data_IF_182173013049
#
_entry.id   IF_182173013049
#
_cell.length_a   1.000
_cell.length_b   1.000
_cell.length_c   1.000
_cell.angle_alpha   90.00
_cell.angle_beta   90.00
_cell.angle_gamma   90.00
#
_symmetry.space_group_name_H-M   'P 1'
#
loop_
_entity.id
_entity.type
_entity.pdbx_description
1 polymer ?
#
# COMPACT_ATOMS: atom_id res chain seq x y z
N UNK A 1 43.50 7.39 24.19
CA UNK A 1 42.15 6.76 24.09
C UNK A 1 40.99 6.97 24.55
N UNK A 2 40.16 7.94 23.73
CA UNK A 2 38.83 8.74 24.10
C UNK A 2 38.10 7.38 23.52
N UNK A 3 36.73 7.37 24.49
CA UNK A 3 36.03 6.13 24.42
C UNK A 3 34.79 6.92 23.89
N UNK A 4 35.00 7.12 22.20
CA UNK A 4 33.03 7.59 21.84
C UNK A 4 31.56 7.13 21.67
N UNK A 5 31.31 6.69 23.18
CA UNK A 5 30.38 6.58 23.68
C UNK A 5 28.89 7.07 22.66
N UNK A 6 28.15 7.17 21.83
CA UNK A 6 27.39 7.67 21.39
C UNK A 6 26.15 8.83 21.85
N UNK A 7 26.61 9.84 21.97
CA UNK A 7 25.81 11.07 22.61
C UNK A 7 24.35 10.39 22.42
N UNK A 8 23.48 11.28 23.84
CA UNK A 8 22.32 10.66 24.08
C UNK A 8 21.18 11.63 22.86
N UNK A 9 21.87 12.44 22.47
CA UNK A 9 21.04 12.84 20.92
C UNK A 9 20.83 11.79 20.28
N UNK A 10 21.63 11.21 19.47
CA UNK A 10 21.85 10.82 18.15
C UNK A 10 21.18 9.05 18.61
N UNK A 11 20.70 8.87 19.57
CA UNK A 11 19.63 7.18 19.97
C UNK A 11 18.21 8.14 19.54
N UNK A 12 17.93 9.51 20.64
CA UNK A 12 16.59 9.80 20.43
C UNK A 12 16.16 10.42 19.23
N UNK A 13 16.95 10.77 18.19
CA UNK A 13 17.07 11.19 16.97
C UNK A 13 16.41 9.83 15.98
N UNK A 14 17.37 8.78 15.97
CA UNK A 14 17.23 8.07 15.40
C UNK A 14 15.91 6.74 15.99
N UNK A 15 15.42 6.76 17.22
CA UNK A 15 14.41 6.31 17.85
C UNK A 15 13.25 7.13 17.11
N UNK A 16 12.95 8.89 17.46
CA UNK A 16 11.82 9.54 17.02
C UNK A 16 11.79 8.90 15.03
N UNK A 17 13.56 8.56 14.42
CA UNK A 17 12.93 8.90 13.06
C UNK A 17 12.34 7.02 12.76
N UNK A 18 12.29 6.16 13.57
CA UNK A 18 11.62 4.76 13.66
C UNK A 18 10.19 4.90 13.81
N UNK A 19 9.54 6.04 14.46
CA UNK A 19 8.65 6.11 15.04
C UNK A 19 7.52 7.22 14.09
N UNK A 20 8.24 7.90 13.17
CA UNK A 20 7.79 8.57 11.48
C UNK A 20 7.77 7.97 10.61
N UNK A 21 8.42 6.74 10.66
CA UNK A 21 8.12 5.62 9.36
C UNK A 21 7.19 4.95 9.42
N UNK A 22 6.34 4.34 7.76
CA UNK A 22 5.40 3.86 7.93
C UNK A 22 5.93 2.24 7.95
N UNK A 23 5.54 1.47 9.07
CA UNK A 23 5.45 0.09 8.74
C UNK A 23 6.27 -1.04 7.67
N UNK A 24 5.73 -0.33 6.63
CA UNK A 24 5.56 -1.09 5.27
C UNK A 24 5.70 -0.29 4.09
N UNK A 25 6.30 -0.01 2.81
CA UNK A 25 5.90 0.12 1.73
C UNK A 25 4.41 0.42 1.25
N UNK A 26 3.76 -1.38 1.40
CA UNK A 26 2.82 -1.54 0.94
C UNK A 26 1.71 -0.18 1.75
N UNK A 27 1.63 -0.85 2.74
CA UNK A 27 0.69 0.29 3.63
C UNK A 27 1.06 1.93 3.25
N UNK A 28 2.39 2.58 3.02
CA UNK A 28 2.18 3.53 2.28
C UNK A 28 1.37 4.12 1.44
N UNK A 29 1.91 3.15 0.17
CA UNK A 29 1.35 3.11 -1.08
C UNK A 29 -0.46 2.71 -0.87
N UNK A 30 -0.63 2.83 0.34
CA UNK A 30 -1.88 2.00 0.56
C UNK A 30 -2.86 3.47 0.64
N UNK A 31 -1.93 3.94 1.66
CA UNK A 31 -2.51 4.71 2.30
C UNK A 31 -2.23 6.40 1.25
N UNK A 32 -0.94 6.58 0.74
CA UNK A 32 -1.23 7.32 -0.33
C UNK A 32 -2.21 7.72 -1.24
N UNK A 33 -2.39 6.35 -2.21
CA UNK A 33 -3.79 5.96 -2.67
C UNK A 33 -4.71 6.39 -2.63
N UNK A 34 -5.38 6.24 -1.20
CA UNK A 34 -6.68 6.64 -0.43
C UNK A 34 -6.67 8.04 -0.32
N UNK A 35 -7.88 8.71 -0.93
CA UNK A 35 -8.61 9.81 -1.14
C UNK A 35 -8.61 10.69 0.54
N UNK A 36 -8.06 11.46 0.40
CA UNK A 36 -7.56 12.21 2.13
C UNK A 36 -9.27 12.21 2.97
N UNK A 37 -10.14 13.07 2.50
CA UNK A 37 -11.38 13.29 2.67
C UNK A 37 -12.94 12.58 2.22
N UNK A 38 -13.60 12.02 2.97
CA UNK A 38 -14.80 12.19 2.48
C UNK A 38 -15.80 13.41 2.60
N UNK A 39 -16.95 13.30 2.40
CA UNK A 39 -17.78 14.79 2.76
C UNK A 39 -18.38 14.57 4.03
N UNK A 40 -19.32 15.72 4.74
CA UNK A 40 -19.79 15.59 6.16
C UNK A 40 -21.06 14.67 5.54
N UNK A 41 -21.38 13.31 6.51
CA UNK A 41 -22.77 13.30 6.21
C UNK A 41 -23.68 14.10 6.62
N UNK A 42 -24.51 13.99 6.04
CA UNK A 42 -25.73 15.08 5.56
C UNK A 42 -27.06 15.18 6.94
N UNK A 43 -26.39 14.45 7.72
CA UNK A 43 -27.49 14.33 8.72
C UNK A 43 -27.46 14.05 10.54
N UNK A 44 -25.43 13.54 10.18
CA UNK A 44 -25.11 13.44 11.08
C UNK A 44 -23.78 14.36 11.88
N UNK A 45 -22.59 14.50 12.45
CA UNK A 45 -22.04 15.41 12.73
C UNK A 45 -20.68 15.11 12.28
N UNK A 46 -20.66 13.62 11.67
CA UNK A 46 -19.55 12.57 10.92
C UNK A 46 -19.07 13.22 9.81
N UNK A 47 -17.21 13.47 9.78
CA UNK A 47 -16.31 13.45 8.62
C UNK A 47 -15.45 12.66 8.51
N UNK A 48 -15.57 11.44 8.38
CA UNK A 48 -14.89 10.48 7.46
C UNK A 48 -13.89 10.54 6.93
N UNK A 49 -12.91 10.51 7.20
CA UNK A 49 -11.58 10.49 6.44
C UNK A 49 -10.76 9.42 6.42
N UNK A 50 -9.32 9.48 5.91
CA UNK A 50 -8.39 8.49 5.89
C UNK A 50 -7.29 9.27 7.56
N UNK A 51 -6.48 8.67 7.82
CA UNK A 51 -5.68 8.82 8.75
C UNK A 51 -4.88 9.93 8.54
N UNK A 52 -4.81 11.42 9.61
CA UNK A 52 -3.53 12.21 9.15
C UNK A 52 -2.89 12.00 9.87
N UNK A 53 -1.76 12.21 9.49
CA UNK A 53 -0.20 11.43 9.71
C UNK A 53 0.31 12.76 10.62
N UNK A 54 1.27 12.19 11.43
CA UNK A 54 2.36 13.28 12.15
C UNK A 54 3.15 13.91 11.78
N UNK A 55 3.29 15.03 11.95
CA UNK A 55 3.91 15.94 10.81
C UNK A 55 5.53 15.84 10.46
N UNK A 56 6.16 15.30 11.46
CA UNK A 56 7.30 14.76 10.85
C UNK A 56 7.14 13.35 9.94
N UNK A 57 6.10 12.54 9.76
CA UNK A 57 5.96 11.71 8.66
C UNK A 57 5.88 11.84 7.72
N UNK A 58 5.08 13.32 7.47
CA UNK A 58 4.00 14.20 6.78
C UNK A 58 5.48 14.50 5.80
N UNK A 59 6.28 15.09 6.22
CA UNK A 59 7.81 15.33 5.70
C UNK A 59 8.65 14.78 4.96
N UNK A 60 8.45 13.13 5.45
CA UNK A 60 8.85 11.90 4.58
C UNK A 60 8.18 12.04 3.68
N UNK A 61 7.22 12.64 2.72
CA UNK A 61 6.12 12.47 1.63
C UNK A 61 6.72 13.36 0.55
N UNK A 62 6.05 12.93 -0.22
CA UNK A 62 6.30 13.99 -1.70
C UNK A 62 5.06 14.97 -1.38
N UNK A 63 4.98 16.36 -1.88
CA UNK A 63 4.74 17.29 -0.90
C UNK A 63 2.72 17.22 -1.97
N UNK A 64 2.66 16.83 -2.47
CA UNK A 64 1.61 16.06 -3.37
C UNK A 64 0.75 15.09 -2.58
N UNK A 65 1.23 14.59 -2.08
CA UNK A 65 0.83 13.25 -1.18
C UNK A 65 0.89 13.51 0.72
N UNK A 66 1.58 14.59 0.99
CA UNK A 66 1.31 14.89 2.11
C UNK A 66 -0.18 14.97 3.10
N UNK A 67 -0.67 14.36 4.50
CA UNK A 67 -1.97 15.02 5.31
C UNK A 67 -1.51 14.62 6.58
N UNK A 68 -1.58 15.87 6.45
CA UNK A 68 -1.33 15.97 8.35
C UNK A 68 -2.70 16.66 8.95
N UNK A 69 -2.30 16.69 10.29
CA UNK A 69 -3.91 17.19 11.44
C UNK A 69 -3.54 18.61 10.78
N UNK A 70 -2.51 19.66 10.39
CA UNK A 70 -3.09 20.72 10.12
C UNK A 70 -3.58 21.00 9.25
N UNK A 71 -2.76 20.38 7.98
CA UNK A 71 -3.43 20.26 6.55
C UNK A 71 -5.11 20.06 6.70
N UNK A 72 -5.49 19.26 7.80
CA UNK A 72 -6.63 18.58 7.83
C UNK A 72 -7.66 19.52 8.59
N UNK A 73 -7.03 20.29 9.75
CA UNK A 73 -7.77 21.32 10.19
C UNK A 73 -8.04 22.21 9.42
N UNK A 74 -6.69 22.79 8.70
CA UNK A 74 -6.92 24.09 7.86
C UNK A 74 -7.87 24.54 6.91
N UNK A 75 -8.02 22.85 6.06
CA UNK A 75 -9.12 22.87 5.23
C UNK A 75 -10.25 22.60 5.67
N UNK A 76 -10.61 22.37 7.25
CA UNK A 76 -12.40 22.49 7.49
C UNK A 76 -12.57 23.86 8.30
N UNK A 77 -11.18 24.97 8.54
CA UNK A 77 -12.07 25.58 8.43
C UNK A 77 -12.17 26.82 7.59
N UNK A 78 -11.27 26.70 6.43
CA UNK A 78 -11.49 27.26 4.93
C UNK A 78 -12.81 26.49 4.34
N UNK A 79 -13.44 25.30 5.06
CA UNK A 79 -14.87 25.21 4.60
C UNK A 79 -16.18 25.40 5.82
N UNK A 80 -15.68 26.53 6.54
CA UNK A 80 -16.12 27.21 7.11
C UNK A 80 -16.87 25.93 8.03
N UNK A 81 -16.08 24.67 8.67
CA UNK A 81 -16.92 23.56 9.39
C UNK A 81 -16.06 23.77 10.70
N UNK A 82 -16.58 23.81 11.95
CA UNK A 82 -15.89 23.70 13.52
C UNK A 82 -15.82 22.22 13.63
N UNK A 83 -14.38 21.32 13.68
CA UNK A 83 -14.68 20.28 14.10
C UNK A 83 -13.99 20.52 15.51
N UNK A 84 -14.73 19.74 16.54
CA UNK A 84 -14.01 19.57 17.84
C UNK A 84 -13.77 18.74 18.46
N UNK A 85 -14.01 17.32 17.41
CA UNK A 85 -13.61 15.86 18.37
C UNK A 85 -13.09 15.43 17.01
N UNK A 86 -12.22 14.46 17.16
CA UNK A 86 -11.19 13.42 16.31
C UNK A 86 -11.03 12.11 17.10
N UNK A 87 -11.83 10.69 16.56
CA UNK A 87 -12.16 9.76 16.81
C UNK A 87 -11.06 8.96 16.10
N UNK A 88 -10.08 8.35 16.61
CA UNK A 88 -8.99 7.12 15.71
C UNK A 88 -9.41 5.71 16.52
N UNK A 89 -10.31 5.48 15.02
CA UNK A 89 -9.82 3.39 15.17
C UNK A 89 -9.14 2.78 14.79
N UNK A 90 -7.96 3.39 14.84
CA UNK A 90 -6.77 2.38 14.64
C UNK A 90 -5.87 1.68 15.36
N UNK A 91 -6.08 0.35 15.16
CA UNK A 91 -4.78 -0.56 15.82
C UNK A 91 -3.54 -0.32 16.00
N UNK A 92 -3.04 0.41 17.19
CA UNK A 92 -1.79 0.77 17.29
C UNK A 92 -0.83 -0.25 16.66
N UNK A 93 -1.27 -1.66 16.69
CA UNK A 93 -0.41 -2.30 16.13
C UNK A 93 0.12 -1.98 14.57
N UNK A 94 -0.53 -2.20 14.06
CA UNK A 94 -0.69 -1.04 12.73
C UNK A 94 0.82 -0.33 12.62
N UNK A 95 0.86 0.35 13.48
CA UNK A 95 2.06 1.34 13.38
C UNK A 95 2.14 2.30 12.21
N UNK A 96 0.70 3.09 11.84
CA UNK A 96 0.80 3.95 11.07
C UNK A 96 1.20 5.61 12.24
N UNK A 97 1.88 6.16 11.78
CA UNK A 97 2.64 6.87 12.14
C UNK A 97 1.51 8.39 12.55
N UNK A 98 0.47 8.03 13.01
CA UNK A 98 -0.54 9.26 13.21
C UNK A 98 -0.68 10.42 14.56
N UNK A 99 -1.11 11.09 14.48
CA UNK A 99 -1.10 12.41 15.68
C UNK A 99 -1.14 12.04 17.29
N UNK A 100 -0.51 12.05 17.64
CA UNK A 100 -0.95 12.20 19.76
C UNK A 100 -1.99 12.92 19.92
N UNK A 101 -2.65 12.47 21.10
CA UNK A 101 -3.63 13.96 21.92
C UNK A 101 -2.99 15.21 21.66
N UNK A 102 -1.88 15.29 22.09
CA UNK A 102 -1.13 16.58 22.44
C UNK A 102 -0.95 17.25 20.94
N UNK A 103 -0.67 16.71 19.73
CA UNK A 103 -0.91 17.70 19.01
C UNK A 103 -1.91 18.29 18.16
N UNK A 104 -3.46 18.32 18.90
CA UNK A 104 -4.89 18.41 18.65
C UNK A 104 -4.58 19.71 20.08
N UNK A 105 -4.01 19.40 21.11
CA UNK A 105 -4.73 20.70 21.77
C UNK A 105 -4.68 22.15 21.66
N UNK A 106 -3.72 22.06 20.35
CA UNK A 106 -3.76 23.86 19.90
C UNK A 106 -4.69 23.96 19.61
N UNK A 107 -5.85 22.81 19.25
CA UNK A 107 -6.71 23.18 17.62
C UNK A 107 -8.07 23.20 19.10
N UNK A 108 -8.44 23.05 19.45
CA UNK A 108 -9.38 22.79 20.66
C UNK A 108 -9.94 21.59 20.05
N UNK A 109 -9.46 20.58 19.79
CA UNK A 109 -10.17 19.45 19.49
C UNK A 109 -9.76 18.21 20.55
N UNK A 110 -10.93 17.63 20.76
CA UNK A 110 -11.23 16.49 22.01
C UNK A 110 -10.47 15.04 21.01
N UNK A 111 -9.33 14.75 21.34
CA UNK A 111 -8.81 13.69 20.58
C UNK A 111 -9.28 12.22 21.23
N UNK A 112 -9.59 11.14 20.86
CA UNK A 112 -10.32 10.16 21.22
C UNK A 112 -9.87 8.75 20.39
N UNK A 113 -8.89 8.05 21.16
CA UNK A 113 -8.65 6.69 20.70
C UNK A 113 -9.84 5.77 21.45
N UNK A 114 -10.24 4.73 20.29
CA UNK A 114 -11.02 3.31 20.39
C UNK A 114 -9.81 2.38 19.62
N UNK A 115 -9.59 1.62 20.55
CA UNK A 115 -8.95 0.48 20.14
C UNK A 115 -9.55 -1.24 19.79
N UNK A 116 -9.69 -1.18 18.43
CA UNK A 116 -10.97 -2.15 18.01
C UNK A 116 -11.01 -3.25 18.66
N UNK A 117 -11.90 -3.74 19.38
CA UNK A 117 -11.58 -5.08 19.97
C UNK A 117 -13.01 -5.70 18.96
N UNK A 118 -14.00 -5.66 18.46
CA UNK A 118 -14.80 -5.87 17.80
C UNK A 118 -15.87 -4.77 16.71
N UNK A 119 -16.22 -4.47 15.67
CA UNK A 119 -17.11 -3.94 15.17
C UNK A 119 -18.26 -3.15 15.80
N UNK A 120 -19.05 -3.97 16.92
CA UNK A 120 -20.12 -4.03 17.89
C UNK A 120 -19.58 -3.29 18.64
N UNK A 121 -18.46 -3.25 19.87
CA UNK A 121 -17.93 -2.77 20.46
C UNK A 121 -17.49 -1.20 19.82
N UNK A 122 -16.69 -1.21 18.73
CA UNK A 122 -15.84 0.20 18.23
C UNK A 122 -17.73 0.80 17.92
N UNK A 123 -19.02 0.54 17.49
CA UNK A 123 -19.65 1.39 17.08
C UNK A 123 -20.82 1.90 18.48
N UNK A 124 -20.65 1.34 19.21
CA UNK A 124 -21.53 1.57 21.00
C UNK A 124 -20.01 2.53 21.60
N UNK A 125 -19.16 2.17 21.32
CA UNK A 125 -18.09 3.37 21.62
C UNK A 125 -18.02 4.62 21.48
N UNK A 126 -18.06 4.74 20.33
CA UNK A 126 -18.19 5.98 18.97
C UNK A 126 -19.31 6.38 19.46
N UNK A 127 -20.52 5.74 19.32
CA UNK A 127 -21.89 6.33 19.73
C UNK A 127 -22.09 7.28 21.17
N UNK A 128 -21.23 6.63 22.41
CA UNK A 128 -21.24 6.78 23.37
C UNK A 128 -20.29 8.36 23.62
N UNK A 129 -18.88 8.59 22.72
CA UNK A 129 -18.09 9.22 22.94
C UNK A 129 -18.81 10.54 22.40
N UNK A 130 -19.30 10.61 21.08
CA UNK A 130 -20.16 11.47 20.15
C UNK A 130 -21.31 12.11 20.97
N UNK A 131 -22.16 11.50 21.78
CA UNK A 131 -23.20 11.56 22.54
C UNK A 131 -22.52 12.07 23.49
N UNK A 132 -21.77 12.08 24.24
CA UNK A 132 -21.25 12.63 25.45
C UNK A 132 -20.55 13.81 25.24
N UNK A 133 -19.83 14.25 23.89
CA UNK A 133 -19.09 15.20 23.04
C UNK A 133 -20.47 16.42 22.54
N UNK A 134 -21.42 15.95 22.09
CA UNK A 134 -22.76 16.51 21.41
C UNK A 134 -23.26 16.99 22.62
N UNK A 135 -23.09 17.12 23.64
CA UNK A 135 -23.91 17.42 24.69
C UNK A 135 -23.52 18.66 25.57
N UNK A 136 -21.96 18.74 24.84
CA UNK A 136 -21.21 19.99 25.52
C UNK A 136 -20.83 21.02 24.05
N UNK A 137 -21.00 20.14 22.61
CA UNK A 137 -20.60 21.40 21.74
C UNK A 137 -21.55 20.45 20.42
N UNK A 138 -23.07 21.39 20.54
CA UNK A 138 -23.82 20.71 19.88
C UNK A 138 -23.69 21.01 18.71
N UNK A 139 -22.88 21.84 17.60
CA UNK A 139 -23.03 22.47 16.50
C UNK A 139 -21.35 21.59 15.67
N UNK A 140 -20.33 21.32 16.46
CA UNK A 140 -19.68 20.82 16.17
C UNK A 140 -19.51 19.31 15.59
N UNK A 141 -18.75 19.16 14.45
CA UNK A 141 -18.28 18.11 13.93
C UNK A 141 -17.39 16.71 14.49
N UNK A 142 -17.51 15.58 14.40
CA UNK A 142 -16.81 14.75 14.33
C UNK A 142 -16.06 14.40 13.73
N UNK A 143 -14.61 14.36 13.08
CA UNK A 143 -13.43 13.50 12.18
C UNK A 143 -13.43 12.04 13.11
N UNK A 144 -13.73 10.77 11.80
CA UNK A 144 -13.36 9.59 12.03
C UNK A 144 -12.39 9.05 11.26
N UNK A 145 -11.90 8.02 11.65
CA UNK A 145 -10.80 7.59 10.29
C UNK A 145 -10.61 6.04 11.15
N UNK A 146 -10.55 4.88 10.23
CA UNK A 146 -9.59 3.94 10.54
C UNK A 146 -7.98 3.56 9.72
N UNK A 147 -7.74 2.31 8.95
CA UNK A 147 -6.55 3.06 8.16
C UNK A 147 -6.93 3.03 6.63
N UNK A 148 -8.36 3.11 6.34
CA UNK A 148 -8.44 3.93 5.00
C UNK A 148 -9.56 4.72 5.27
N UNK A 149 -10.56 5.09 6.65
CA UNK A 149 -11.54 5.34 6.66
C UNK A 149 -12.93 5.14 5.81
N UNK A 150 -12.90 3.77 5.28
CA UNK A 150 -14.13 3.10 4.95
C UNK A 150 -15.03 1.99 5.91
N UNK A 151 -14.37 0.75 5.99
CA UNK A 151 -14.65 -0.23 6.54
C UNK A 151 -15.37 0.21 8.10
N UNK A 152 -14.08 0.01 9.09
CA UNK A 152 -14.78 0.15 10.36
C UNK A 152 -15.33 1.32 10.72
N UNK A 153 -14.68 2.39 9.95
CA UNK A 153 -15.52 3.64 10.18
C UNK A 153 -16.77 3.89 9.54
N UNK A 154 -17.11 3.44 8.53
CA UNK A 154 -18.31 2.90 8.12
C UNK A 154 -19.61 2.62 8.71
N UNK A 155 -18.91 1.67 9.27
CA UNK A 155 -19.45 0.55 10.18
C UNK A 155 -20.21 1.38 11.60
N UNK A 156 -19.46 2.06 12.01
CA UNK A 156 -19.33 2.76 13.09
C UNK A 156 -20.58 4.52 12.98
N UNK A 157 -20.53 4.88 11.58
CA UNK A 157 -21.28 5.67 11.05
C UNK A 157 -22.88 5.15 10.95
N UNK A 158 -23.08 4.11 10.31
CA UNK A 158 -23.99 3.70 9.62
C UNK A 158 -24.60 2.96 11.06
N UNK A 159 -24.25 2.50 11.73
CA UNK A 159 -24.73 1.77 13.57
C UNK A 159 -25.40 3.38 14.04
N UNK A 160 -24.61 4.62 14.57
CA UNK A 160 -24.98 5.50 14.63
C UNK A 160 -26.18 6.02 13.90
N UNK A 161 -26.14 6.06 12.93
CA UNK A 161 -27.31 6.85 11.60
C UNK A 161 -28.64 5.75 12.18
N UNK A 162 -28.74 4.64 11.97
CA UNK A 162 -29.62 3.63 12.65
C UNK A 162 -30.02 3.75 13.89
N UNK A 163 -29.44 4.04 15.22
CA UNK A 163 -29.79 3.73 16.56
C UNK A 163 -29.97 5.16 16.77
N UNK A 164 -29.42 5.73 16.40
CA UNK A 164 -29.86 7.59 16.94
C UNK A 164 -30.23 8.48 15.92
N UNK A 165 -30.43 7.85 14.86
CA UNK A 165 -31.20 8.65 14.14
C UNK A 165 -32.51 8.19 13.48
N UNK A 166 -32.62 6.89 13.31
CA UNK A 166 -33.66 5.85 13.27
C UNK A 166 -33.64 5.81 11.44
N UNK A 167 -32.67 5.82 11.17
CA UNK A 167 -32.81 5.60 9.62
C UNK A 167 -32.39 4.19 9.45
N UNK A 168 -33.16 3.90 8.11
CA UNK A 168 -32.86 2.25 7.39
C UNK A 168 -31.51 2.00 7.48
N UNK A 169 -30.97 1.07 7.37
CA UNK A 169 -29.64 0.12 7.57
C UNK A 169 -29.15 1.08 5.79
N UNK A 170 -30.34 0.37 4.84
CA UNK A 170 -30.11 0.69 3.52
C UNK A 170 -29.69 2.50 3.32
N UNK A 171 -30.38 3.22 3.86
CA UNK A 171 -30.13 4.34 3.81
C UNK A 171 -29.06 5.06 4.66
N UNK A 172 -28.74 4.47 5.38
CA UNK A 172 -27.39 4.89 6.38
C UNK A 172 -26.42 4.22 5.70
N UNK A 173 -26.29 2.82 4.74
CA UNK A 173 -25.21 2.53 4.14
C UNK A 173 -25.04 3.50 2.99
N UNK A 174 -25.72 3.62 1.77
CA UNK A 174 -25.97 4.82 0.74
C UNK A 174 -25.73 6.26 1.42
N UNK A 175 -25.96 6.68 2.56
CA UNK A 175 -25.42 7.91 3.07
C UNK A 175 -23.82 7.64 3.06
N UNK A 176 -23.39 6.72 3.66
CA UNK A 176 -22.01 6.53 3.67
C UNK A 176 -21.33 6.68 2.43
N UNK A 177 -21.66 5.73 1.35
CA UNK A 177 -21.31 5.80 0.32
C UNK A 177 -21.38 7.10 -0.73
N UNK A 178 -22.30 7.74 -0.44
CA UNK A 178 -21.91 8.89 -0.94
C UNK A 178 -21.03 10.27 -0.33
N UNK A 179 -20.82 9.55 0.90
CA UNK A 179 -19.78 10.78 1.66
C UNK A 179 -18.92 10.66 1.53
N UNK A 180 -17.82 8.91 1.31
CA UNK A 180 -16.97 8.06 1.22
C UNK A 180 -16.92 7.21 0.27
N UNK A 181 -17.18 7.39 -0.95
CA UNK A 181 -17.22 6.55 -1.97
C UNK A 181 -15.91 5.26 -2.01
N UNK A 182 -15.98 4.00 -2.01
CA UNK A 182 -17.46 3.52 -2.64
C UNK A 182 -18.35 3.14 -1.09
N UNK A 183 -17.86 3.58 0.12
CA UNK A 183 -19.00 2.94 1.25
C UNK A 183 -18.00 2.26 1.88
N UNK A 184 -18.84 0.91 2.85
CA UNK A 184 -18.05 0.08 3.50
C UNK A 184 -18.23 -0.92 1.88
N UNK A 185 -16.44 -1.43 1.81
CA UNK A 185 -16.49 -2.77 0.83
C UNK A 185 -15.93 -3.81 1.21
N UNK A 186 -15.94 -4.68 2.80
CA UNK A 186 -15.83 -6.06 3.22
C UNK A 186 -17.13 -6.41 3.44
N UNK A 187 -17.96 -7.28 2.62
CA UNK A 187 -19.13 -7.91 3.03
C UNK A 187 -19.54 -8.07 4.49
N UNK A 188 -18.61 -8.82 5.43
CA UNK A 188 -18.78 -9.33 6.66
C UNK A 188 -19.58 -8.34 7.50
N UNK A 189 -19.28 -7.16 7.19
CA UNK A 189 -20.01 -5.79 8.19
C UNK A 189 -20.98 -5.39 7.78
N UNK A 190 -21.54 -5.26 6.23
CA UNK A 190 -22.64 -4.75 5.85
C UNK A 190 -23.30 -6.01 6.19
N UNK A 191 -22.97 -7.45 6.21
CA UNK A 191 -24.08 -8.48 7.01
C UNK A 191 -24.37 -8.27 7.94
N UNK A 192 -23.33 -7.99 9.01
CA UNK A 192 -23.62 -7.61 10.59
C UNK A 192 -24.52 -6.91 10.53
N UNK A 193 -24.91 -5.51 10.19
CA UNK A 193 -25.72 -4.58 10.29
C UNK A 193 -27.12 -4.81 9.76
N UNK A 194 -27.03 -5.38 8.75
CA UNK A 194 -28.28 -5.98 8.33
C UNK A 194 -29.13 -7.21 9.22
N UNK A 195 -27.92 -7.80 9.63
CA UNK A 195 -28.78 -9.18 10.70
C UNK A 195 -29.36 -8.37 12.15
N UNK A 196 -28.52 -7.77 12.19
CA UNK A 196 -28.81 -6.84 13.60
C UNK A 196 -29.63 -6.09 13.54
N UNK A 197 -29.99 -5.22 12.80
CA UNK A 197 -30.92 -4.14 12.56
C UNK A 197 -31.78 -4.30 11.60
N UNK A 198 -31.90 -4.89 10.25
CA UNK A 198 -32.92 -4.95 9.17
C UNK A 198 -33.61 -5.76 9.08
N UNK A 199 -33.92 -6.16 10.65
CA UNK A 199 -35.17 -7.44 11.03
C UNK A 199 -36.53 -7.10 10.76
N UNK A 200 -36.87 -5.56 10.53
CA UNK A 200 -38.41 -5.01 9.56
C UNK A 200 -37.99 -4.29 8.53
N UNK A 201 -36.49 -4.56 7.86
CA UNK A 201 -36.94 -3.74 6.79
C UNK A 201 -37.25 -4.92 5.50
N UNK A 202 -37.77 -4.32 4.58
CA UNK A 202 -38.28 -5.35 3.34
C UNK A 202 -37.10 -5.15 2.43
N UNK A 203 -36.61 -6.64 2.24
CA UNK A 203 -35.72 -6.92 0.75
C UNK A 203 -34.52 -7.37 1.59
N UNK A 204 -33.09 -7.46 0.83
CA UNK A 204 -32.24 -8.02 0.87
C UNK A 204 -31.07 -7.46 1.45
N UNK A 205 -30.06 -7.75 2.06
CA UNK A 205 -28.86 -7.38 2.33
C UNK A 205 -28.43 -6.58 1.24
N UNK A 206 -27.57 -5.54 1.21
CA UNK A 206 -27.01 -4.89 0.00
C UNK A 206 -25.58 -5.41 0.40
N UNK A 207 -25.35 -5.64 -1.70
CA UNK A 207 -24.30 -6.52 -1.72
C UNK A 207 -22.83 -5.19 -1.88
N UNK A 208 -21.57 -5.69 -1.77
CA UNK A 208 -20.51 -4.41 -1.56
C UNK A 208 -20.26 -4.43 -3.35
N UNK A 209 -20.01 -3.23 -3.46
CA UNK A 209 -19.53 -2.83 -4.26
C UNK A 209 -17.98 -2.95 -4.87
N UNK A 210 -17.77 -3.30 -5.90
CA UNK A 210 -16.08 -3.62 -6.51
C UNK A 210 -14.97 -2.88 -5.64
N UNK A 211 -14.00 -3.79 -4.89
CA UNK A 211 -13.00 -3.39 -3.88
C UNK A 211 -12.14 -2.14 -4.61
N UNK A 212 -12.13 -0.89 -4.00
CA UNK A 212 -10.92 0.16 -4.77
C UNK A 212 -9.75 -0.57 -4.71
N UNK A 213 -9.06 -0.34 -6.30
CA UNK A 213 -7.99 -0.67 -6.73
C UNK A 213 -6.89 0.22 -5.70
N UNK A 214 -6.82 1.11 -4.86
CA UNK A 214 -6.13 1.47 -3.49
C UNK A 214 -6.42 0.55 -2.31
N UNK A 215 -7.23 0.14 -2.32
CA UNK A 215 -7.67 -0.97 -1.05
C UNK A 215 -6.46 -2.03 -1.20
N UNK A 216 -5.67 -2.14 0.14
CA UNK A 216 -4.79 -2.88 0.24
C UNK A 216 -5.77 -4.33 0.87
N UNK A 217 -5.00 -5.63 0.45
CA UNK A 217 -5.75 -6.98 0.81
C UNK A 217 -5.25 -7.10 2.43
N UNK A 218 -3.85 -6.52 2.92
CA UNK A 218 -3.50 -6.92 3.65
C UNK A 218 -4.38 -5.84 5.37
N UNK A 219 -5.12 -5.32 4.95
CA UNK A 219 -6.11 -4.45 5.59
C UNK A 219 -7.16 -5.78 5.84
N UNK A 220 -6.69 -6.54 7.07
CA UNK A 220 -7.73 -7.58 7.50
C UNK A 220 -7.14 -7.30 9.25
N UNK A 221 -8.16 -6.74 9.77
CA UNK A 221 -8.78 -6.77 11.28
C UNK A 221 -9.13 -7.74 11.65
N UNK A 222 -8.66 -8.89 12.03
CA UNK A 222 -9.30 -9.98 12.88
C UNK A 222 -9.12 -9.43 13.91
N UNK A 223 -10.92 -9.60 14.22
CA UNK A 223 -11.48 -9.05 15.59
C UNK A 223 -10.75 -10.32 16.10
N UNK A 224 -10.01 -10.17 16.84
CA UNK A 224 -10.09 -11.72 17.73
C UNK A 224 -11.14 -12.06 18.85
N UNK A 225 -11.78 -12.40 18.75
CA UNK A 225 -13.15 -12.76 19.46
C UNK A 225 -14.39 -12.95 18.49
N UNK A 226 -14.59 -14.34 18.18
CA UNK A 226 -15.91 -15.05 17.40
C UNK A 226 -16.45 -14.63 16.20
N UNK A 227 -15.15 -14.55 15.24
CA UNK A 227 -15.70 -15.09 13.74
C UNK A 227 -14.10 -16.00 13.43
N UNK A 228 -14.66 -17.12 13.72
CA UNK A 228 -13.00 -18.31 13.25
C UNK A 228 -13.24 -18.22 11.83
N UNK A 229 -12.06 -17.94 11.01
CA UNK A 229 -11.84 -18.41 9.22
C UNK A 229 -11.94 -20.17 9.68
N UNK A 230 -12.59 -20.71 8.26
CA UNK A 230 -12.23 -22.17 7.86
C UNK A 230 -10.66 -22.10 7.13
N UNK A 231 -9.95 -22.85 7.78
CA UNK A 231 -9.16 -23.56 7.13
C UNK A 231 -8.50 -23.52 5.97
N UNK A 232 -7.18 -23.01 5.19
CA UNK A 232 -7.11 -22.59 4.05
C UNK A 232 -6.78 -24.11 3.11
N UNK A 233 -7.29 -24.46 1.79
CA UNK A 233 -6.95 -25.06 1.11
C UNK A 233 -6.73 -24.61 -0.43
N UNK A 234 -5.68 -24.76 -1.31
CA UNK A 234 -5.63 -23.70 -2.50
C UNK A 234 -6.64 -24.41 -3.96
N UNK A 235 -6.57 -23.71 -4.55
CA UNK A 235 -7.13 -23.42 -5.73
C UNK A 235 -6.90 -22.62 -7.16
N UNK A 236 -6.41 -22.29 -7.80
CA UNK A 236 -6.85 -22.63 -9.28
C UNK A 236 -6.82 -21.07 -9.42
N UNK A 237 -6.20 -20.63 -10.76
CA UNK A 237 -6.28 -19.87 -12.02
C UNK A 237 -7.52 -19.64 -12.59
N UNK A 238 -8.00 -18.43 -12.83
CA UNK A 238 -8.57 -18.18 -13.99
C UNK A 238 -9.20 -17.23 -13.67
N UNK A 239 -9.09 -15.75 -14.71
CA UNK A 239 -10.32 -15.39 -15.57
C UNK A 239 -9.33 -14.54 -16.49
N UNK A 240 -10.09 -14.65 -18.20
CA UNK A 240 -10.10 -13.85 -19.24
C UNK A 240 -11.09 -13.15 -19.07
N UNK A 241 -10.82 -11.60 -19.51
CA UNK A 241 -11.57 -10.65 -19.86
C UNK A 241 -11.10 -9.46 -20.52
N UNK A 242 -9.85 -9.10 -21.72
CA UNK A 242 -10.75 -8.78 -22.79
C UNK A 242 -10.74 -7.09 -22.97
N UNK A 243 -9.83 -6.47 -22.18
CA UNK A 243 -9.52 -4.71 -22.18
C UNK A 243 -7.87 -5.26 -22.79
N UNK A 244 -7.64 -4.99 -23.52
CA UNK A 244 -6.09 -4.49 -23.65
C UNK A 244 -5.15 -3.25 -23.13
N UNK A 245 -4.30 -3.70 -21.90
CA UNK A 245 -4.30 -3.10 -20.54
C UNK A 245 -2.98 -1.42 -21.37
N UNK A 246 -3.63 -0.18 -21.13
CA UNK A 246 -2.82 0.52 -21.64
C UNK A 246 -1.03 0.62 -21.26
N UNK A 247 -0.46 0.62 -22.50
CA UNK A 247 1.15 0.69 -22.18
C UNK A 247 1.90 1.80 -20.98
N UNK A 248 2.44 1.19 -19.57
CA UNK A 248 2.83 1.87 -18.45
C UNK A 248 2.96 3.38 -19.09
N UNK A 249 2.34 4.27 -18.14
CA UNK A 249 1.98 5.74 -18.19
C UNK A 249 1.55 6.51 -19.41
N UNK A 250 0.53 5.56 -20.17
CA UNK A 250 -0.84 6.38 -20.49
C UNK A 250 -2.10 6.17 -19.66
N UNK A 251 -2.55 6.82 -20.37
CA UNK A 251 -3.83 7.05 -19.23
C UNK A 251 -5.32 7.29 -20.09
N UNK A 252 -6.26 7.27 -20.16
CA UNK A 252 -7.22 7.33 -21.17
C UNK A 252 -8.44 8.51 -20.53
N UNK A 253 -8.34 9.18 -21.03
CA UNK A 253 -9.63 10.84 -20.66
C UNK A 253 -10.77 10.98 -21.51
N UNK A 254 -11.26 11.43 -21.50
CA UNK A 254 -12.66 12.52 -22.24
C UNK A 254 -12.78 13.85 -22.57
N UNK A 255 -12.59 13.80 -24.13
CA UNK A 255 -13.19 14.93 -24.52
C UNK A 255 -14.32 15.32 -24.70
N UNK A 256 -14.89 16.76 -24.00
CA UNK A 256 -16.39 17.19 -23.64
C UNK A 256 -15.94 17.83 -24.92
N UNK A 257 -15.24 18.36 -25.49
CA UNK A 257 -15.37 19.13 -27.15
C UNK A 257 -15.58 18.31 -28.14
N UNK A 258 -14.79 17.13 -28.50
CA UNK A 258 -14.49 16.24 -29.41
C UNK A 258 -15.66 15.08 -29.28
N UNK A 259 -16.40 14.96 -28.11
CA UNK A 259 -16.98 13.77 -27.64
C UNK A 259 -16.67 12.40 -27.89
N UNK A 260 -14.91 12.15 -27.67
CA UNK A 260 -13.99 11.23 -28.00
C UNK A 260 -13.33 10.77 -27.32
N UNK A 261 -12.57 9.55 -26.56
CA UNK A 261 -11.92 9.37 -25.93
C UNK A 261 -10.33 9.49 -26.22
N UNK A 262 -8.88 10.13 -25.87
CA UNK A 262 -7.96 10.60 -26.03
C UNK A 262 -6.70 9.75 -24.99
N UNK A 263 -5.77 9.24 -25.49
CA UNK A 263 -4.89 9.23 -24.10
C UNK A 263 -3.54 10.20 -23.98
N UNK A 264 -3.06 10.22 -22.52
CA UNK A 264 -2.11 10.87 -22.22
C UNK A 264 -0.56 10.13 -21.42
N UNK A 265 -0.33 10.82 -22.29
CA UNK A 265 1.27 9.97 -21.54
C UNK A 265 1.87 10.83 -20.12
N UNK A 266 1.65 10.45 -19.24
CA UNK A 266 2.44 11.72 -18.20
C UNK A 266 4.05 11.12 -17.93
N UNK A 267 4.53 10.64 -18.46
CA UNK A 267 5.90 11.04 -17.99
C UNK A 267 6.77 11.67 -19.48
N UNK A 268 5.59 11.48 -20.49
CA UNK A 268 6.35 12.46 -21.21
C UNK A 268 5.84 13.71 -22.18
N UNK A 269 4.31 13.72 -21.44
CA UNK A 269 3.72 15.10 -21.48
C UNK A 269 2.82 15.14 -23.24
N UNK A 270 2.92 13.71 -24.01
CA UNK A 270 2.46 13.42 -25.29
C UNK A 270 1.07 13.15 -25.45
N UNK A 271 0.28 13.38 -25.91
CA UNK A 271 -1.61 13.24 -26.08
C UNK A 271 -1.67 12.83 -27.37
N UNK A 272 -2.37 11.24 -27.49
CA UNK A 272 -2.72 10.64 -28.92
C UNK A 272 -4.37 10.22 -28.69
N UNK A 273 -4.57 10.48 -30.09
CA UNK A 273 -6.45 10.24 -29.97
C UNK A 273 -6.68 8.86 -30.25
N UNK A 274 -5.20 7.89 -30.44
CA UNK A 274 -5.42 6.41 -31.19
C UNK A 274 -4.57 5.96 -29.68
N UNK A 275 -5.26 4.24 -29.57
CA UNK A 275 -5.09 3.33 -28.59
C UNK A 275 -3.17 3.33 -28.98
N UNK A 276 -1.91 3.85 -27.84
CA UNK A 276 -0.61 3.88 -28.00
C UNK A 276 -0.33 2.28 -27.83
N UNK A 277 0.67 2.01 -28.97
CA UNK A 277 0.83 0.21 -28.95
C UNK A 277 2.24 0.40 -27.91
N UNK A 278 2.81 -0.48 -27.53
CA UNK A 278 3.59 -1.15 -26.48
C UNK A 278 5.30 -0.31 -27.49
N UNK A 279 5.40 -0.01 -28.67
CA UNK A 279 6.57 0.48 -29.19
C UNK A 279 7.01 2.05 -29.28
N UNK A 280 6.21 2.77 -28.71
CA UNK A 280 7.15 4.23 -28.87
C UNK A 280 7.48 5.07 -28.07
N UNK A 281 7.71 4.47 -26.55
CA UNK A 281 8.47 5.15 -25.80
C UNK A 281 10.21 4.50 -25.54
N UNK A 282 10.82 5.84 -26.22
CA UNK A 282 12.57 5.56 -26.76
C UNK A 282 12.40 6.04 -24.91
N UNK A 283 13.43 5.38 -24.49
CA UNK A 283 13.75 5.57 -22.72
C UNK A 283 15.10 6.29 -23.07
N UNK A 284 15.21 7.01 -22.16
CA UNK A 284 16.47 7.89 -21.48
C UNK A 284 18.01 6.74 -20.83
N UNK A 285 18.95 6.86 -22.02
CA UNK A 285 19.92 6.82 -21.34
C UNK A 285 21.11 5.41 -20.96
N UNK A 286 20.53 4.52 -19.71
CA UNK A 286 21.32 4.06 -18.95
C UNK A 286 20.36 3.42 -17.64
N UNK A 287 20.45 2.16 -17.64
CA UNK A 287 19.64 1.22 -15.94
C UNK A 287 20.65 0.94 -15.34
N UNK A 288 19.92 0.93 -13.99
CA UNK A 288 21.29 0.69 -12.84
C UNK A 288 21.02 -0.78 -12.88
N UNK A 289 21.55 -2.11 -12.53
CA UNK A 289 21.16 -3.11 -12.17
C UNK A 289 21.94 -4.24 -11.04
N UNK A 290 21.92 -4.64 -10.61
CA UNK A 290 22.34 -5.96 -10.18
C UNK A 290 21.82 -7.33 -9.93
N UNK A 291 22.63 -8.00 -9.82
CA UNK A 291 22.15 -9.86 -10.06
C UNK A 291 22.79 -10.64 -9.58
N UNK A 292 22.34 -11.92 -9.23
CA UNK A 292 22.67 -12.86 -9.02
C UNK A 292 22.21 -14.17 -9.95
N UNK A 293 23.84 -14.43 -10.04
CA UNK A 293 24.00 -15.75 -11.30
C UNK A 293 23.87 -16.79 -10.70
N UNK A 294 23.41 -18.56 -11.11
CA UNK A 294 23.78 -19.56 -10.90
C UNK A 294 23.82 -20.10 -12.35
N UNK A 295 25.03 -21.02 -12.29
CA UNK A 295 25.89 -21.62 -13.50
C UNK A 295 25.24 -23.01 -13.65
N UNK A 296 25.26 -24.02 -14.37
CA UNK A 296 24.54 -24.93 -14.43
C UNK A 296 25.46 -25.82 -15.51
N UNK A 297 25.40 -27.11 -16.20
CA UNK A 297 26.23 -27.70 -16.67
C UNK A 297 26.02 -27.59 -18.32
N UNK A 298 24.88 -26.82 -18.68
CA UNK A 298 24.56 -26.27 -19.67
C UNK A 298 25.23 -24.47 -19.82
N UNK A 299 25.77 -24.00 -18.94
CA UNK A 299 26.10 -22.39 -18.92
C UNK A 299 27.74 -22.32 -19.50
N UNK A 300 28.00 -21.58 -20.74
CA UNK A 300 28.41 -20.82 -22.10
C UNK A 300 30.35 -21.07 -21.06
N UNK A 301 30.49 -21.10 -20.18
CA UNK A 301 31.47 -21.23 -18.90
C UNK A 301 30.93 -21.59 -17.80
N UNK A 302 31.36 -22.99 -17.53
CA UNK A 302 31.29 -23.71 -16.46
C UNK A 302 31.93 -24.17 -15.17
N UNK A 303 32.50 -22.72 -14.98
CA UNK A 303 33.79 -22.48 -13.58
C UNK A 303 33.00 -21.04 -13.63
N UNK A 304 33.55 -20.60 -12.12
CA UNK A 304 33.52 -19.84 -10.86
C UNK A 304 34.42 -19.28 -10.12
N UNK A 305 34.48 -18.18 -9.60
CA UNK A 305 35.68 -17.71 -8.73
C UNK A 305 35.39 -18.75 -7.05
N UNK A 306 34.02 -19.37 -7.11
CA UNK A 306 34.03 -20.70 -5.75
C UNK A 306 33.88 -21.76 -6.35
N UNK A 307 34.01 -22.12 -7.81
CA UNK A 307 34.40 -23.55 -8.57
C UNK A 307 35.18 -23.40 -9.83
N UNK A 308 36.82 -23.53 -9.37
CA UNK A 308 37.84 -22.42 -10.70
C UNK A 308 37.61 -23.95 -11.61
N UNK A 309 37.84 -25.26 -10.74
CA UNK A 309 37.38 -26.44 -12.23
C UNK A 309 36.12 -26.90 -12.65
N UNK A 310 35.13 -25.83 -12.42
CA UNK A 310 34.08 -26.57 -12.39
C UNK A 310 33.34 -27.78 -12.24
N UNK A 311 33.67 -28.44 -11.03
CA UNK A 311 33.55 -29.66 -10.80
C UNK A 311 31.94 -30.03 -10.35
N UNK A 312 31.84 -28.61 -9.21
CA UNK A 312 30.17 -28.50 -8.98
C UNK A 312 29.06 -28.36 -10.09
N UNK A 313 29.90 -27.24 -11.00
CA UNK A 313 28.90 -26.33 -11.90
C UNK A 313 28.92 -27.61 -13.08
N UNK A 314 29.45 -28.52 -13.65
CA UNK A 314 29.39 -29.26 -14.70
C UNK A 314 28.61 -30.55 -14.03
N UNK A 315 27.76 -30.47 -12.47
CA UNK A 315 27.00 -31.65 -12.10
C UNK A 315 25.72 -30.84 -12.23
N UNK A 316 25.69 -29.38 -12.12
CA UNK A 316 24.29 -28.94 -11.61
C UNK A 316 23.25 -29.00 -12.80
N UNK A 317 22.12 -29.65 -12.79
CA UNK A 317 21.37 -29.40 -13.91
C UNK A 317 20.79 -27.94 -13.85
N UNK A 318 19.96 -27.94 -14.96
CA UNK A 318 19.09 -26.07 -15.57
C UNK A 318 17.99 -26.44 -14.36
N UNK A 319 17.65 -27.18 -14.18
CA UNK A 319 16.26 -27.31 -13.10
C UNK A 319 16.80 -27.05 -11.57
N UNK A 320 17.91 -27.84 -11.48
CA UNK A 320 18.37 -27.29 -9.71
C UNK A 320 18.96 -25.86 -9.63
N UNK A 321 19.78 -25.34 -10.49
CA UNK A 321 19.76 -24.13 -10.86
C UNK A 321 18.79 -23.10 -10.51
N UNK A 322 17.98 -23.50 -11.08
CA UNK A 322 16.50 -22.59 -11.13
C UNK A 322 15.74 -22.63 -9.94
N UNK A 323 15.73 -24.29 -9.02
CA UNK A 323 15.36 -24.30 -7.33
C UNK A 323 16.31 -23.71 -6.57
N UNK A 324 17.39 -23.20 -6.71
CA UNK A 324 18.38 -22.94 -5.83
C UNK A 324 18.12 -21.10 -6.10
N UNK A 325 17.89 -20.68 -7.31
CA UNK A 325 17.32 -19.24 -7.43
C UNK A 325 16.46 -18.92 -6.82
N UNK A 326 15.24 -19.99 -6.98
CA UNK A 326 13.73 -19.42 -6.36
C UNK A 326 13.76 -19.46 -5.10
N UNK A 327 14.77 -20.40 -4.29
CA UNK A 327 14.46 -19.93 -2.85
C UNK A 327 15.19 -19.08 -3.07
N UNK A 328 16.45 -18.81 -3.36
CA UNK A 328 16.90 -17.71 -2.81
C UNK A 328 15.87 -16.31 -3.09
N UNK A 329 15.11 -16.16 -4.52
CA UNK A 329 13.99 -15.25 -4.31
C UNK A 329 13.15 -15.27 -3.67
N UNK A 330 12.02 -16.41 -3.14
CA UNK A 330 11.72 -16.86 -2.54
C UNK A 330 11.82 -15.81 -0.66
N UNK A 331 13.40 -16.59 -0.36
CA UNK A 331 13.88 -15.59 0.56
C UNK A 331 13.79 -14.12 0.57
N UNK A 332 14.08 -13.92 -0.50
CA UNK A 332 14.30 -12.03 -0.70
C UNK A 332 13.02 -11.45 -0.82
N UNK A 333 11.83 -12.39 -1.39
CA UNK A 333 10.14 -11.75 -1.63
C UNK A 333 9.85 -11.78 -0.22
N UNK A 334 10.67 -12.49 0.91
CA UNK A 334 10.06 -12.62 2.51
C UNK A 334 10.90 -11.30 2.81
N UNK A 335 11.76 -10.15 2.55
CA UNK A 335 12.28 -9.45 3.01
C UNK A 335 11.32 -8.04 2.72
N UNK A 336 11.93 -6.83 3.62
CA UNK A 336 10.99 -5.74 3.38
C UNK A 336 11.88 -5.07 2.24
N UNK A 337 11.38 -4.03 1.50
CA UNK A 337 11.86 -3.56 0.67
C UNK A 337 13.25 -2.55 0.88
N UNK A 338 13.43 -2.28 2.13
CA UNK A 338 14.69 -1.54 3.14
C UNK A 338 15.56 -2.45 3.15
N UNK A 339 15.36 -3.74 3.13
CA UNK A 339 16.32 -4.91 3.70
C UNK A 339 16.40 -5.27 2.32
N UNK A 340 15.59 -5.42 1.57
CA UNK A 340 15.85 -6.79 0.38
C UNK A 340 16.97 -6.19 -0.45
N UNK A 341 17.62 -4.44 -0.93
CA UNK A 341 18.87 -4.46 -1.77
C UNK A 341 20.13 -5.07 -0.57
N UNK A 342 20.10 -4.80 0.60
CA UNK A 342 21.29 -4.99 1.35
C UNK A 342 21.42 -6.66 1.39
N UNK A 343 20.41 -7.93 1.91
CA UNK A 343 20.48 -9.13 1.85
C UNK A 343 20.33 -9.75 -0.05
N UNK A 344 19.89 -8.71 -0.92
CA UNK A 344 20.50 -9.07 -1.84
C UNK A 344 21.96 -8.86 -2.55
N UNK A 345 22.63 -8.03 -2.32
CA UNK A 345 23.24 -7.81 -2.07
C UNK A 345 24.63 -8.53 -0.80
N UNK A 346 24.23 -9.00 -0.20
CA UNK A 346 24.95 -10.26 0.73
C UNK A 346 24.80 -11.94 0.57
N UNK A 347 23.68 -11.83 -0.10
CA UNK A 347 23.35 -12.85 -1.00
C UNK A 347 24.35 -13.31 -2.21
N UNK A 348 24.18 -12.44 -3.83
CA UNK A 348 25.12 -11.79 -4.50
C UNK A 348 26.30 -12.22 -4.58
N UNK A 349 27.26 -11.73 -3.00
CA UNK A 349 28.78 -11.76 -3.06
C UNK A 349 29.01 -13.08 -2.38
N UNK A 350 27.26 -13.76 -1.80
CA UNK A 350 28.16 -15.24 -0.90
C UNK A 350 27.68 -16.59 -2.19
N UNK A 351 26.44 -16.29 -2.79
CA UNK A 351 25.80 -17.27 -3.74
C UNK A 351 26.45 -16.84 -5.06
N UNK A 352 26.44 -15.60 -5.75
CA UNK A 352 26.84 -15.66 -7.55
C UNK A 352 27.48 -16.32 -7.79
N UNK A 353 27.86 -16.83 -8.93
CA UNK A 353 28.88 -17.67 -10.14
C UNK A 353 29.16 -16.14 -10.56
N UNK A 354 29.21 -15.24 -10.56
CA UNK A 354 29.71 -14.42 -11.49
C UNK A 354 30.49 -13.15 -10.73
N UNK A 355 31.17 -12.83 -11.58
CA UNK A 355 32.53 -12.10 -10.78
C UNK A 355 32.15 -10.59 -10.24
N UNK A 356 31.01 -10.12 -10.57
CA UNK A 356 30.22 -8.94 -10.10
C UNK A 356 30.06 -9.02 -8.74
N UNK A 357 29.99 -10.44 -7.84
CA UNK A 357 29.73 -11.25 -6.68
C UNK A 357 30.96 -9.93 -5.65
N UNK A 358 31.93 -9.73 -5.95
CA UNK A 358 32.75 -8.82 -5.44
C UNK A 358 32.69 -7.54 -4.98
N UNK A 359 31.73 -6.65 -5.77
CA UNK A 359 30.60 -5.79 -5.99
C UNK A 359 29.07 -5.88 -5.45
N UNK A 360 29.55 -7.27 -4.93
CA UNK A 360 28.03 -7.44 -4.33
C UNK A 360 26.32 -7.79 -5.41
N UNK A 361 26.95 -8.00 -6.84
CA UNK A 361 26.43 -8.38 -7.58
C UNK A 361 25.86 -7.34 -8.37
N UNK A 362 26.57 -6.03 -8.22
CA UNK A 362 26.17 -4.82 -8.88
C UNK A 362 27.04 -4.83 -10.67
N UNK A 363 26.28 -4.55 -11.58
CA UNK A 363 26.61 -4.33 -13.02
C UNK A 363 26.77 -2.66 -13.40
N UNK A 364 26.50 -2.02 -12.39
CA UNK A 364 26.28 -0.58 -12.67
C UNK A 364 25.22 -0.10 -13.37
N UNK A 365 25.35 1.06 -14.29
CA UNK A 365 24.57 1.71 -15.79
C UNK A 365 25.27 0.61 -16.62
N UNK A 366 24.18 0.33 -16.99
CA UNK A 366 24.20 -0.86 -18.78
C UNK A 366 23.13 -0.23 -19.31
N UNK A 367 23.74 0.26 -20.60
CA UNK A 367 23.11 0.28 -21.82
C UNK A 367 22.46 -0.84 -22.76
N UNK A 368 21.89 -0.27 -23.46
CA UNK A 368 20.46 -0.42 -24.48
C UNK A 368 21.60 -1.74 -25.44
N UNK A 369 21.54 -2.68 -25.38
CA UNK A 369 22.55 -3.90 -26.11
C UNK A 369 23.95 -4.37 -25.49
N UNK A 370 23.86 -3.91 -24.05
CA UNK A 370 25.61 -4.08 -23.71
C UNK A 370 24.89 -5.50 -22.96
N UNK A 371 24.35 -6.13 -22.95
CA UNK A 371 24.31 -7.76 -22.16
C UNK A 371 22.48 -8.16 -22.89
N UNK A 372 22.93 -9.75 -22.67
CA UNK A 372 22.02 -10.63 -23.41
C UNK A 372 20.75 -10.49 -23.42
N UNK A 373 20.21 -10.46 -24.87
CA UNK A 373 18.75 -9.91 -24.92
C UNK A 373 17.73 -10.65 -23.93
N UNK A 374 17.77 -11.91 -23.21
CA UNK A 374 16.58 -12.23 -22.17
C UNK A 374 16.99 -11.53 -21.24
N UNK A 375 17.93 -11.15 -20.44
CA UNK A 375 18.61 -10.23 -19.83
C UNK A 375 18.19 -8.82 -19.92
N UNK A 376 18.62 -8.45 -21.11
CA UNK A 376 17.58 -7.27 -21.18
C UNK A 376 16.87 -7.07 -21.08
N UNK A 377 15.71 -7.93 -21.81
CA UNK A 377 14.24 -7.68 -21.97
C UNK A 377 13.65 -7.78 -20.38
N UNK A 378 13.99 -8.41 -19.68
CA UNK A 378 13.78 -9.00 -18.00
C UNK A 378 14.31 -7.52 -17.00
N UNK A 379 15.52 -6.62 -17.75
CA UNK A 379 15.63 -5.54 -16.69
C UNK A 379 15.06 -4.44 -17.16
N UNK A 380 14.82 -4.42 -18.70
CA UNK A 380 14.51 -2.89 -19.00
C UNK A 380 12.25 -2.71 -18.64
N UNK A 381 11.91 -4.00 -17.94
CA UNK A 381 10.53 -4.15 -17.56
C UNK A 381 10.47 -3.50 -16.22
N UNK A 382 11.76 -4.00 -15.57
CA UNK A 382 11.28 -4.19 -13.56
C UNK A 382 11.19 -2.24 -13.12
N UNK A 383 10.57 -1.95 -12.51
CA UNK A 383 10.49 -0.37 -11.79
C UNK A 383 11.67 -0.82 -10.90
N UNK A 384 12.67 0.40 -10.43
CA UNK A 384 13.51 0.22 -9.46
C UNK A 384 13.28 -0.10 -8.35
N UNK A 385 13.95 -1.29 -7.63
CA UNK A 385 13.95 -1.69 -6.38
C UNK A 385 12.84 -3.17 -6.58
N UNK A 386 12.54 -3.27 -8.17
CA UNK A 386 11.75 -4.68 -8.22
C UNK A 386 13.06 -6.05 -8.68
N UNK A 387 12.33 -7.22 -8.56
CA UNK A 387 13.34 -8.10 -8.60
C UNK A 387 12.22 -8.92 -9.88
N UNK A 388 13.06 -9.23 -10.48
CA UNK A 388 13.00 -9.75 -11.68
C UNK A 388 12.28 -11.25 -11.44
N UNK A 389 11.44 -12.03 -11.86
CA UNK A 389 11.61 -13.38 -12.46
C UNK A 389 12.98 -14.12 -12.34
N UNK A 390 13.28 -15.32 -12.70
CA UNK A 390 14.25 -15.91 -12.96
C UNK A 390 14.52 -16.32 -14.63
N UNK A 391 15.62 -16.06 -14.87
CA UNK A 391 15.91 -15.60 -16.36
C UNK A 391 16.86 -16.31 -16.93
N UNK A 392 16.62 -17.15 -17.79
CA UNK A 392 17.74 -18.07 -18.72
C UNK A 392 18.36 -17.20 -19.76
N UNK A 393 19.53 -17.13 -19.43
CA UNK A 393 20.67 -17.25 -20.46
C UNK A 393 21.72 -17.82 -21.04
N UNK A 394 22.77 -17.83 -21.98
CA UNK A 394 23.72 -18.54 -22.41
C UNK A 394 24.67 -18.85 -21.05
N UNK A 395 24.65 -17.95 -20.01
CA UNK A 395 25.93 -17.70 -19.16
C UNK A 395 25.02 -18.29 -17.78
N UNK A 396 23.95 -19.05 -17.65
CA UNK A 396 23.23 -19.46 -16.83
C UNK A 396 21.93 -18.41 -16.24
N UNK A 397 21.30 -19.07 -15.22
CA UNK A 397 20.02 -18.48 -14.84
C UNK A 397 20.19 -17.46 -13.80
N UNK A 398 19.88 -16.14 -13.60
CA UNK A 398 19.58 -14.91 -13.18
C UNK A 398 18.32 -14.23 -12.15
N UNK A 399 18.50 -13.81 -11.33
CA UNK A 399 17.74 -13.42 -10.62
C UNK A 399 18.10 -11.33 -10.51
N UNK A 400 17.49 -10.69 -11.32
CA UNK A 400 17.78 -9.29 -11.19
C UNK A 400 16.96 -8.28 -10.59
N UNK A 401 17.92 -7.41 -9.89
CA UNK A 401 17.18 -6.14 -8.86
C UNK A 401 17.61 -5.14 -9.63
N UNK A 402 16.57 -3.78 -10.49
CA UNK A 402 16.37 -2.59 -10.92
C UNK A 402 17.57 -1.86 -9.39
N UNK A 403 17.98 -1.10 -10.20
CA UNK A 403 18.91 -0.73 -9.01
C UNK A 403 19.11 1.13 -9.11
N UNK A 404 18.70 1.89 -10.72
CA UNK A 404 18.35 2.94 -11.11
C UNK A 404 17.77 2.70 -12.03
#
# INVERSE_FOLDING_TARGET
MEDGSPSAGSKRKAEELGQNEFPSPELKNAWISCPRLGQPIARAPFLPCKPPLKGAATELLDEGDRFDGGMFMQRQIEASRDVGMVISLLDPQRGIPIPQAQEWDDWDVEYVEITPKSAQQVAADVQKSVSAFLKKRSNSMVAIFCEDGCNLTGYAICAYLHQVLGMSVKDALAEFAKSRPPGIFHHPYIQDLWDRFAKKEDGACPQVKEKPSWASDTIFVAAHGEFALPVIKPIASDSKTGEEPLPAGWSKHWSKTHNKPYYFNRSTGKQSWELPSNGDVKPPGKIGVAHILIKHKGSRRTSSWKDKDGSTIKQRSIEDAKLILQGIRDLLMQQTASNLRKKFHEIAKKESDCSSAAKHGDLGLVAKGSLQPAFEAAYSTLQVGQLSDIVETDSGVHLILRTS
#
